data_IF_888846657930
#
_entry.id   IF_888846657930
#
_cell.length_a   1.000
_cell.length_b   1.000
_cell.length_c   1.000
_cell.angle_alpha   90.00
_cell.angle_beta   90.00
_cell.angle_gamma   90.00
#
_symmetry.space_group_name_H-M   'P 1'
#
loop_
_entity.id
_entity.type
_entity.pdbx_description
1 polymer ?
#
# COMPACT_ATOMS: atom_id res chain seq x y z
N UNK A 1 -30.48 -20.21 -6.72
CA UNK A 1 -29.11 -20.05 -5.06
C UNK A 1 -28.74 -18.70 -5.67
N UNK A 2 -28.68 -18.15 -4.68
CA UNK A 2 -27.77 -16.59 -4.79
C UNK A 2 -26.36 -17.31 -4.56
N UNK A 3 -25.16 -16.92 -5.79
CA UNK A 3 -24.44 -17.10 -5.82
C UNK A 3 -23.71 -16.30 -4.59
N UNK A 4 -23.19 -16.81 -3.41
CA UNK A 4 -22.54 -16.02 -2.87
C UNK A 4 -21.04 -15.35 -3.89
N UNK A 5 -20.75 -13.88 -3.29
CA UNK A 5 -20.12 -13.10 -4.12
C UNK A 5 -18.79 -13.67 -3.06
N UNK A 6 -18.00 -14.15 -3.75
CA UNK A 6 -16.72 -14.41 -3.10
C UNK A 6 -15.87 -13.34 -2.47
N UNK A 7 -15.68 -13.51 -1.75
CA UNK A 7 -14.78 -12.72 -0.39
C UNK A 7 -14.34 -12.01 -1.16
N UNK A 8 -14.26 -10.30 -0.37
CA UNK A 8 -13.45 -9.32 -1.30
C UNK A 8 -12.10 -9.68 -0.55
N UNK A 9 -11.35 -9.66 -1.14
CA UNK A 9 -10.03 -9.68 -0.11
C UNK A 9 -9.04 -8.34 -0.19
N UNK A 10 -8.26 -7.97 0.43
CA UNK A 10 -7.74 -6.90 1.06
C UNK A 10 -7.62 -6.78 2.84
N UNK A 11 -7.12 -7.66 2.57
CA UNK A 11 -6.75 -7.76 4.37
C UNK A 11 -5.39 -7.84 4.29
N UNK A 12 -4.81 -6.46 4.76
CA UNK A 12 -2.72 -6.24 4.91
C UNK A 12 -2.97 -6.56 6.74
N UNK A 13 -1.59 -7.13 6.90
CA UNK A 13 -1.19 -7.36 7.95
C UNK A 13 0.48 -6.68 8.08
N UNK A 14 1.14 -5.59 8.74
CA UNK A 14 2.04 -5.52 8.60
C UNK A 14 2.52 -4.93 10.16
N UNK A 15 3.84 -5.49 10.93
CA UNK A 15 3.92 -5.63 11.86
C UNK A 15 5.94 -5.02 11.68
N UNK A 16 5.49 -3.42 12.86
CA UNK A 16 6.69 -3.11 12.66
C UNK A 16 7.80 -3.77 13.54
N UNK A 17 9.11 -4.54 13.39
CA UNK A 17 9.59 -5.44 14.44
C UNK A 17 11.08 -4.73 15.04
N UNK A 18 11.19 -3.33 14.25
CA UNK A 18 12.08 -2.42 14.91
C UNK A 18 12.18 -0.62 14.22
N UNK A 19 12.83 0.14 14.81
CA UNK A 19 12.26 1.65 14.46
C UNK A 19 12.82 1.41 13.23
N UNK A 20 12.48 2.42 12.56
CA UNK A 20 13.39 2.47 11.18
C UNK A 20 14.08 4.06 11.58
N UNK A 21 15.53 3.68 10.76
CA UNK A 21 16.25 4.60 10.43
C UNK A 21 15.78 6.12 10.08
N UNK A 22 16.02 7.17 9.91
CA UNK A 22 15.73 8.49 9.63
C UNK A 22 15.97 8.56 8.33
N UNK A 23 16.57 8.31 7.90
CA UNK A 23 17.54 8.08 6.28
C UNK A 23 16.51 7.30 5.18
N UNK A 24 16.58 6.42 5.75
CA UNK A 24 15.38 5.12 4.88
C UNK A 24 14.44 5.17 5.15
N UNK A 25 13.58 6.31 6.49
CA UNK A 25 12.26 6.71 6.45
C UNK A 25 12.16 7.53 5.34
N UNK A 26 13.54 8.64 5.25
CA UNK A 26 12.88 9.86 3.80
C UNK A 26 12.89 9.19 2.86
N UNK A 27 13.99 8.07 2.49
CA UNK A 27 13.99 7.23 1.51
C UNK A 27 13.00 6.38 0.75
N UNK A 28 11.96 5.63 1.90
CA UNK A 28 10.86 5.03 1.54
C UNK A 28 9.56 6.41 1.07
N UNK A 29 9.77 7.60 2.03
CA UNK A 29 8.70 8.49 1.82
C UNK A 29 8.64 8.78 0.53
N UNK A 30 9.93 9.29 0.00
CA UNK A 30 10.27 9.90 -1.69
C UNK A 30 9.65 8.71 -2.49
N UNK A 31 9.83 7.93 -2.46
CA UNK A 31 9.28 6.68 -3.08
C UNK A 31 8.26 6.59 -3.49
N UNK A 32 7.28 6.66 -2.21
CA UNK A 32 6.03 6.49 -1.96
C UNK A 32 5.27 7.39 -2.86
N UNK A 33 5.78 9.15 -2.49
CA UNK A 33 5.34 10.24 -3.37
C UNK A 33 5.77 9.75 -4.71
N UNK A 34 6.65 9.22 -5.17
CA UNK A 34 6.76 9.44 -6.71
C UNK A 34 5.96 8.24 -7.11
N UNK A 35 5.64 7.19 -6.61
CA UNK A 35 4.26 6.13 -6.82
C UNK A 35 3.37 7.00 -7.13
N UNK A 36 3.07 7.50 -5.74
CA UNK A 36 1.40 8.31 -5.73
C UNK A 36 1.30 9.30 -6.74
N UNK A 37 2.55 10.19 -7.38
CA UNK A 37 2.37 10.74 -8.47
C UNK A 37 2.37 10.22 -9.57
N UNK A 38 2.80 9.41 -9.78
CA UNK A 38 2.38 8.41 -11.28
C UNK A 38 1.14 7.64 -11.30
N UNK A 39 0.77 7.01 -10.14
CA UNK A 39 -0.49 6.53 -10.04
C UNK A 39 -1.79 7.53 -10.31
N UNK A 40 -1.27 9.02 -10.05
CA UNK A 40 -2.28 9.88 -10.33
C UNK A 40 -2.34 10.25 -11.76
N UNK A 41 -1.44 10.33 -12.54
CA UNK A 41 -0.43 10.46 -13.69
C UNK A 41 -0.88 9.83 -15.07
N UNK A 42 -1.05 8.88 -14.27
CA UNK A 42 -1.61 7.63 -15.50
C UNK A 42 -2.41 6.56 -14.38
N UNK A 43 -3.31 7.26 -13.91
CA UNK A 43 -4.39 5.96 -13.07
C UNK A 43 -4.78 4.53 -14.65
N UNK A 44 -4.82 4.63 -15.35
CA UNK A 44 -4.76 3.68 -16.59
C UNK A 44 -3.80 1.99 -16.19
N UNK A 45 -2.65 2.53 -16.47
CA UNK A 45 -1.35 1.48 -16.31
C UNK A 45 -1.90 0.86 -14.83
N UNK A 46 -2.42 0.98 -13.92
CA UNK A 46 -3.31 0.12 -13.09
C UNK A 46 -3.97 -0.93 -13.00
N UNK A 47 -4.30 -0.59 -14.66
CA UNK A 47 -5.44 -1.76 -14.98
C UNK A 47 -6.88 -2.16 -13.81
N UNK A 48 -6.75 -1.02 -12.81
CA UNK A 48 -7.76 -1.02 -11.94
C UNK A 48 -9.15 -0.23 -12.39
N UNK A 49 -10.21 -0.68 -12.22
CA UNK A 49 -11.72 0.28 -12.93
C UNK A 49 -12.43 0.24 -11.27
N UNK A 50 -12.58 1.03 -11.02
CA UNK A 50 -12.31 2.92 -11.17
C UNK A 50 -11.29 2.47 -10.79
N UNK A 51 -10.20 3.95 -11.09
CA UNK A 51 -8.87 4.05 -10.99
C UNK A 51 -8.88 4.53 -9.01
N UNK A 52 -7.70 4.14 -8.67
CA UNK A 52 -7.58 4.42 -7.72
C UNK A 52 -7.20 5.85 -7.10
N UNK A 53 -7.83 6.71 -6.49
CA UNK A 53 -7.99 7.78 -5.72
C UNK A 53 -7.49 7.57 -4.30
N UNK A 54 -6.48 8.31 -4.06
CA UNK A 54 -5.68 8.13 -2.85
C UNK A 54 -6.18 9.32 -1.94
N UNK A 55 -6.95 9.44 -0.50
CA UNK A 55 -7.16 10.37 0.04
C UNK A 55 -6.58 10.79 1.26
N UNK A 56 -6.67 11.44 1.89
CA UNK A 56 -6.42 11.62 3.47
C UNK A 56 -7.14 10.58 4.16
N UNK A 57 -6.52 10.33 5.56
CA UNK A 57 -7.02 9.24 6.64
C UNK A 57 -8.24 9.21 6.56
N UNK A 58 -9.25 10.57 6.62
CA UNK A 58 -10.27 10.59 6.63
C UNK A 58 -10.79 9.95 5.49
N UNK A 59 -10.54 9.26 4.29
CA UNK A 59 -11.46 9.57 3.09
C UNK A 59 -11.74 10.81 1.85
N UNK A 60 -11.74 11.60 2.68
CA UNK A 60 -12.25 13.07 2.44
C UNK A 60 -12.00 14.21 1.46
N UNK A 61 -10.57 14.04 1.56
CA UNK A 61 -9.81 15.26 0.24
C UNK A 61 -8.64 14.33 -0.10
N UNK A 62 -8.58 14.09 -1.77
CA UNK A 62 -7.56 14.06 -2.51
C UNK A 62 -6.52 14.25 -2.30
N UNK A 63 -5.15 13.07 -1.63
CA UNK A 63 -3.83 13.96 -1.70
C UNK A 63 -3.45 14.40 -2.58
N UNK A 64 -2.47 16.14 -2.06
CA UNK A 64 -2.10 16.74 -3.05
C UNK A 64 -0.34 15.68 -3.01
N UNK A 65 0.40 16.18 -3.93
CA UNK A 65 1.88 15.57 -4.05
C UNK A 65 2.59 16.52 -2.98
N UNK A 66 2.36 17.71 -2.16
CA UNK A 66 2.64 18.20 -0.84
C UNK A 66 2.15 18.21 -0.26
N UNK A 67 0.85 17.10 -0.07
CA UNK A 67 0.15 16.95 1.02
C UNK A 67 0.86 15.63 1.70
N UNK A 68 1.93 16.23 2.60
CA UNK A 68 3.25 15.35 3.54
C UNK A 68 2.20 13.85 3.55
N UNK A 69 2.74 12.90 2.99
CA UNK A 69 2.68 11.49 3.28
C UNK A 69 4.08 11.44 3.70
N UNK A 70 4.91 12.41 4.17
CA UNK A 70 6.44 12.61 3.79
C UNK A 70 6.71 13.25 4.75
N UNK A 71 7.14 13.24 6.29
CA UNK A 71 7.76 14.12 7.34
C UNK A 71 7.45 13.75 8.64
N UNK A 72 6.40 13.44 9.00
CA UNK A 72 5.97 13.31 10.61
C UNK A 72 5.84 11.85 11.34
N UNK A 73 7.22 10.99 10.43
CA UNK A 73 7.71 9.91 11.24
C UNK A 73 6.47 8.85 10.75
N UNK A 74 4.77 9.28 9.62
CA UNK A 74 3.84 8.19 9.15
C UNK A 74 3.27 8.35 7.83
N UNK A 75 2.99 7.27 7.40
CA UNK A 75 2.39 7.63 6.16
C UNK A 75 1.33 7.27 6.45
N UNK A 76 -0.02 7.53 6.04
CA UNK A 76 -1.39 7.63 6.05
C UNK A 76 -2.29 8.28 5.14
N UNK A 77 -3.22 7.07 4.54
CA UNK A 77 -4.20 7.46 3.49
C UNK A 77 -5.32 6.60 3.34
N UNK A 78 -6.29 7.15 2.77
CA UNK A 78 -7.47 5.95 2.44
C UNK A 78 -8.17 5.81 0.95
N UNK A 79 -9.03 5.47 0.55
CA UNK A 79 -9.67 5.67 -0.24
C UNK A 79 -11.05 6.91 -0.06
N UNK A 80 -11.42 7.05 -1.44
CA UNK A 80 -12.00 8.11 -1.62
C UNK A 80 -13.51 7.28 -0.87
N UNK A 81 -14.13 8.57 0.54
CA UNK A 81 -15.74 7.93 0.97
C UNK A 81 -16.98 8.35 0.18
N UNK A 82 -16.55 9.63 -0.75
CA UNK A 82 -17.97 10.11 -1.24
C UNK A 82 -18.43 8.98 -2.35
N UNK A 83 -17.61 8.27 -3.03
CA UNK A 83 -17.87 7.30 -3.64
C UNK A 83 -18.09 5.46 -3.38
N UNK A 84 -17.63 5.81 -1.84
CA UNK A 84 -17.41 4.31 -1.08
C UNK A 84 -16.49 3.36 -1.23
N UNK A 85 -15.59 4.24 -1.80
CA UNK A 85 -14.30 3.43 -2.27
C UNK A 85 -13.02 3.18 -0.63
N UNK A 86 -13.63 4.18 0.21
CA UNK A 86 -13.05 3.78 1.92
C UNK A 86 -12.86 2.53 2.14
N UNK A 87 -11.97 2.08 2.74
CA UNK A 87 -11.96 0.96 3.61
C UNK A 87 -11.60 1.64 5.49
N UNK A 88 -10.64 0.74 5.54
CA UNK A 88 -9.69 1.30 6.97
C UNK A 88 -8.49 1.62 6.71
N UNK A 89 -8.58 3.39 7.11
CA UNK A 89 -7.16 4.11 6.71
C UNK A 89 -5.64 3.14 7.22
N UNK A 90 -5.09 3.32 6.26
CA UNK A 90 -3.92 2.77 6.34
C UNK A 90 -3.07 3.62 6.75
N UNK A 91 -2.69 3.23 7.57
CA UNK A 91 -1.41 3.93 8.91
C UNK A 91 0.16 3.31 8.90
N UNK A 92 1.00 3.88 8.25
CA UNK A 92 2.91 3.10 8.57
C UNK A 92 3.25 3.99 8.90
N UNK A 93 3.81 3.65 10.29
CA UNK A 93 4.71 4.12 11.44
C UNK A 93 6.18 4.35 11.01
N UNK A 94 6.85 5.10 11.41
CA UNK A 94 8.47 5.09 11.42
C UNK A 94 8.84 4.46 12.78
N UNK A 95 8.31 4.89 13.66
CA UNK A 95 8.65 4.41 14.88
C UNK A 95 7.69 2.94 15.59
N UNK A 96 7.98 2.08 16.38
CA UNK A 96 7.02 1.34 16.84
C UNK A 96 5.93 2.38 17.79
N UNK A 97 4.78 2.26 17.92
CA UNK A 97 3.66 2.95 19.03
C UNK A 97 3.08 1.51 19.49
N UNK A 98 2.90 1.24 20.64
CA UNK A 98 1.92 0.39 21.39
C UNK A 98 0.38 0.22 21.02
N UNK A 99 -0.10 1.16 20.09
CA UNK A 99 -1.28 1.21 19.76
C UNK A 99 -1.22 0.72 18.13
N UNK A 100 0.06 0.25 17.29
CA UNK A 100 0.11 -0.24 16.62
C UNK A 100 -0.77 -1.47 15.86
N UNK A 101 -1.60 -0.61 15.08
CA UNK A 101 -2.68 -1.76 14.87
C UNK A 101 -2.15 -2.86 13.76
N UNK A 102 -1.00 -2.21 12.94
CA UNK A 102 0.11 -3.09 12.19
C UNK A 102 -1.49 -3.76 11.04
N UNK A 103 -2.22 -3.37 10.85
CA UNK A 103 -3.68 -3.74 10.03
C UNK A 103 -4.38 -2.62 9.41
N UNK A 104 -4.54 -3.48 8.00
CA UNK A 104 -5.62 -2.32 6.54
C UNK A 104 -6.63 -3.39 6.08
N UNK A 105 -7.39 -3.17 6.42
CA UNK A 105 -8.73 -4.01 5.35
C UNK A 105 -9.08 -2.91 4.26
N UNK A 106 -8.55 -2.92 3.09
CA UNK A 106 -9.41 -2.40 1.98
C UNK A 106 -10.66 -3.31 1.46
N UNK A 107 -11.46 -4.17 1.97
CA UNK A 107 -12.30 -4.95 1.00
C UNK A 107 -12.51 -4.45 0.02
N UNK A 108 -11.04 -4.81 -0.90
CA UNK A 108 -11.17 -5.30 -2.29
C UNK A 108 -11.02 -3.58 -2.76
N UNK A 109 -11.61 -2.55 -2.34
CA UNK A 109 -11.51 -1.19 -2.52
C UNK A 109 -10.04 -0.66 -3.59
N UNK A 110 -10.05 0.08 -4.24
CA UNK A 110 -9.07 0.54 -5.27
C UNK A 110 -7.94 0.61 -5.21
N UNK A 111 -8.04 1.98 -3.85
CA UNK A 111 -7.17 2.42 -2.61
C UNK A 111 -5.73 0.95 -2.27
N UNK A 112 -6.06 -0.31 -2.28
CA UNK A 112 -5.44 -1.45 -2.18
C UNK A 112 -4.65 -1.25 -2.96
N UNK A 113 -4.07 -0.78 -4.16
CA UNK A 113 -2.96 -0.63 -5.02
C UNK A 113 -1.86 -0.19 -4.32
N UNK A 114 -2.23 0.91 -3.74
CA UNK A 114 -1.39 1.93 -3.35
C UNK A 114 -0.86 1.58 -2.14
N UNK A 115 -1.86 0.93 -0.79
CA UNK A 115 -1.66 -0.17 -0.06
C UNK A 115 -0.25 -1.16 -0.44
N UNK A 116 -0.61 -2.02 -1.58
CA UNK A 116 0.37 -2.79 -1.53
C UNK A 116 1.93 -2.02 -2.35
N UNK A 117 1.54 -1.34 -3.20
CA UNK A 117 2.73 -0.46 -3.59
C UNK A 117 3.95 0.30 -2.22
N UNK A 118 3.00 0.99 -1.69
CA UNK A 118 3.39 1.36 0.10
C UNK A 118 4.61 0.48 0.97
N UNK A 119 4.34 -1.04 1.11
CA UNK A 119 4.22 -2.35 1.64
C UNK A 119 5.50 -2.85 1.03
N UNK A 120 5.50 -3.02 -0.51
CA UNK A 120 6.31 -3.20 -1.02
C UNK A 120 7.23 -2.24 -1.49
N UNK A 121 7.85 -1.31 -1.51
CA UNK A 121 8.75 0.14 -0.89
C UNK A 121 9.24 0.14 0.26
N UNK A 122 8.47 -0.14 1.34
CA UNK A 122 8.53 -0.39 2.48
C UNK A 122 9.72 -1.60 2.69
N UNK A 123 9.45 -2.98 2.10
CA UNK A 123 10.11 -4.01 2.26
C UNK A 123 11.18 -3.57 1.40
N UNK A 124 11.46 -2.61 0.29
CA UNK A 124 12.65 -2.63 -0.74
C UNK A 124 13.69 -1.90 0.33
N UNK A 125 13.08 -0.83 0.81
CA UNK A 125 14.20 0.47 1.73
C UNK A 125 14.58 -0.32 2.90
N UNK A 126 13.86 -1.51 3.78
CA UNK A 126 13.86 -1.76 4.77
C UNK A 126 13.57 -3.27 5.09
N UNK A 127 14.31 -4.35 4.30
CA UNK A 127 14.07 -5.52 4.44
C UNK A 127 13.40 -6.31 5.52
N UNK A 128 14.23 -6.27 6.93
CA UNK A 128 13.29 -6.80 8.09
C UNK A 128 12.96 -6.22 8.68
N UNK A 129 12.41 -5.00 8.39
CA UNK A 129 11.83 -4.03 10.05
C UNK A 129 10.79 -4.38 9.89
N UNK A 130 9.77 -4.68 8.52
CA UNK A 130 8.35 -5.41 8.52
C UNK A 130 8.03 -6.44 8.32
N UNK A 131 7.18 -7.09 9.25
CA UNK A 131 6.51 -8.37 8.51
C UNK A 131 5.57 -8.44 7.88
N UNK A 132 4.98 -8.42 6.52
CA UNK A 132 4.07 -8.39 5.98
C UNK A 132 3.03 -9.77 5.56
N UNK A 133 1.95 -9.42 5.82
CA UNK A 133 1.05 -10.53 5.28
C UNK A 133 -0.20 -10.39 4.40
N UNK A 134 -0.44 -10.77 3.81
CA UNK A 134 -2.14 -10.41 2.94
C UNK A 134 -2.74 -11.69 2.68
N UNK A 135 -4.22 -11.79 2.75
CA UNK A 135 -5.30 -12.30 2.05
C UNK A 135 -5.48 -11.95 0.46
N UNK A 136 -4.67 -11.13 -0.28
CA UNK A 136 -4.38 -10.89 -1.56
C UNK A 136 -3.70 -11.89 -2.49
N UNK A 137 -3.55 -12.23 -3.43
CA UNK A 137 -3.24 -12.99 -4.09
C UNK A 137 -1.43 -12.28 -4.49
N UNK A 138 -0.47 -13.55 -4.21
CA UNK A 138 1.08 -13.27 -4.75
C UNK A 138 0.77 -12.35 -6.33
N UNK A 139 -0.10 -12.92 -7.19
CA UNK A 139 0.00 -12.93 -8.65
C UNK A 139 -0.39 -11.15 -8.97
N UNK A 140 -1.45 -10.41 -7.70
CA UNK A 140 -1.68 -9.33 -7.71
C UNK A 140 -0.64 -8.53 -7.21
N UNK A 141 0.07 -9.02 -5.83
CA UNK A 141 1.44 -8.22 -5.17
C UNK A 141 2.53 -8.39 -7.10
N UNK A 142 2.42 -9.51 -7.40
CA UNK A 142 3.71 -9.25 -8.74
C UNK A 142 3.27 -8.26 -9.47
N UNK A 143 1.73 -7.98 -9.99
CA UNK A 143 1.55 -7.29 -10.84
C UNK A 143 1.65 -5.54 -10.18
N UNK A 144 1.84 -5.48 -9.00
CA UNK A 144 2.27 -4.05 -8.46
C UNK A 144 3.77 -4.09 -8.42
N UNK A 145 3.98 -5.16 -8.23
CA UNK A 145 6.04 -5.15 -8.25
C UNK A 145 6.18 -4.72 -9.66
N UNK A 146 5.82 -5.15 -10.47
CA UNK A 146 6.01 -4.87 -12.04
C UNK A 146 5.36 -3.30 -12.74
N UNK A 147 4.52 -3.06 -12.06
CA UNK A 147 4.08 -1.63 -11.93
C UNK A 147 5.20 -0.57 -11.44
N UNK A 148 5.64 -0.74 -10.77
CA UNK A 148 6.61 -0.29 -9.66
C UNK A 148 8.42 0.33 -10.21
N UNK A 149 8.41 -1.66 -11.52
CA UNK A 149 9.58 -1.41 -12.27
C UNK A 149 9.46 -0.42 -13.50
N UNK A 150 8.32 -0.83 -13.96
CA UNK A 150 7.94 -0.52 -15.04
C UNK A 150 7.99 0.90 -15.47
N UNK A 151 6.94 1.93 -14.16
CA UNK A 151 6.65 3.05 -13.96
C UNK A 151 7.77 3.94 -13.33
N UNK A 152 8.55 3.08 -12.58
CA UNK A 152 9.76 4.08 -11.65
C UNK A 152 11.15 3.40 -11.58
N UNK A 153 11.23 2.30 -12.39
CA UNK A 153 12.60 1.88 -12.67
C UNK A 153 12.71 0.64 -11.11
N UNK A 154 11.98 0.76 -10.60
CA UNK A 154 11.92 0.28 -8.84
C UNK A 154 11.95 -1.45 -9.24
N UNK A 155 13.25 -2.39 -8.51
CA UNK A 155 13.30 -3.64 -9.15
C UNK A 155 12.51 -3.86 -7.18
N UNK A 156 11.56 -4.65 -7.25
CA UNK A 156 11.23 -5.59 -5.91
C UNK A 156 10.94 -6.52 -5.82
N UNK A 157 11.55 -7.70 -4.78
CA UNK A 157 11.41 -8.69 -4.40
C UNK A 157 9.97 -8.76 -3.69
N UNK A 158 9.37 -9.69 -3.59
CA UNK A 158 7.96 -10.22 -2.87
C UNK A 158 8.50 -10.16 -1.18
N UNK A 159 7.96 -9.71 -0.54
CA UNK A 159 8.21 -9.96 1.26
C UNK A 159 7.78 -11.63 1.25
N UNK A 160 8.55 -12.46 1.97
CA UNK A 160 8.37 -13.74 2.20
C UNK A 160 6.95 -14.17 2.98
N UNK A 161 6.29 -13.30 3.53
CA UNK A 161 5.07 -13.93 4.16
C UNK A 161 3.84 -13.57 2.79
N UNK A 162 4.38 -13.38 1.35
CA UNK A 162 3.67 -13.23 0.12
C UNK A 162 3.85 -14.49 -0.72
N UNK A 163 2.46 -15.44 -0.20
CA UNK A 163 2.59 -16.70 -1.06
C UNK A 163 2.53 -16.36 -2.88
N UNK A 164 3.51 -16.75 -3.69
CA UNK A 164 3.59 -16.58 -4.76
C UNK A 164 2.56 -17.80 -4.72
N UNK A 165 1.33 -17.68 -5.45
CA UNK A 165 0.20 -19.41 -5.84
C UNK A 165 1.09 -20.66 -6.68
N UNK A 166 2.17 -20.81 -6.67
CA UNK A 166 3.14 -21.50 -7.05
C UNK A 166 3.12 -22.73 -5.87
N UNK A 167 2.13 -23.16 -5.10
CA UNK A 167 2.22 -24.89 -4.99
C UNK A 167 3.28 -25.62 -5.75
N UNK A 168 4.34 -25.58 -5.41
CA UNK A 168 5.20 -26.68 -6.24
C UNK A 168 4.48 -27.77 -5.87
#
# INVERSE_FOLDING_TARGET
>A
MPTLSAPKTGAFHFTLLQDIAQEDWFTLCRLVTQAHRQLRLKPETTGIEPPPIICNGAGITPLRYDDSLIGLGVIVFNGEYHHQLSGDTFILNQHRHPYDRGYCQTHGHPYRFMVMAVLLLAHHTCPTVWKITSDVSGTEWQRVAHWLQAELAIVIALPNGISTGIKT
#
